data_IF_628769982209
#
_entry.id   IF_628769982209
#
_cell.length_a   1.000
_cell.length_b   1.000
_cell.length_c   1.000
_cell.angle_alpha   90.00
_cell.angle_beta   90.00
_cell.angle_gamma   90.00
#
_symmetry.space_group_name_H-M   'P 1'
#
loop_
_entity.id
_entity.type
_entity.pdbx_description
1 polymer ?
#
# COMPACT_ATOMS: atom_id res chain seq x y z
N UNK A 1 11.03 5.22 24.77
CA UNK A 1 11.09 4.39 24.13
C UNK A 1 11.25 5.15 22.40
N UNK A 2 12.08 4.15 22.04
CA UNK A 2 12.33 4.14 20.40
C UNK A 2 12.03 3.87 19.43
N UNK A 3 10.54 3.57 19.87
CA UNK A 3 9.16 2.85 18.99
C UNK A 3 9.64 3.52 17.15
N UNK A 4 9.50 4.95 17.34
CA UNK A 4 9.47 4.98 15.60
C UNK A 4 10.55 4.84 14.60
N UNK A 5 11.93 4.78 15.12
CA UNK A 5 12.88 4.03 14.21
C UNK A 5 13.37 2.54 13.98
N UNK A 6 12.83 2.33 15.16
CA UNK A 6 12.78 0.72 15.16
C UNK A 6 11.89 -0.07 14.14
N UNK A 7 10.62 0.48 13.68
CA UNK A 7 9.97 0.48 12.85
C UNK A 7 9.84 0.72 11.46
N UNK A 8 10.80 1.67 11.34
CA UNK A 8 11.19 2.05 9.66
C UNK A 8 12.14 0.97 9.61
N UNK A 9 13.29 0.64 10.49
CA UNK A 9 14.38 -0.25 10.20
C UNK A 9 14.07 -1.80 10.27
N UNK A 10 13.15 -2.10 11.00
CA UNK A 10 12.18 -3.56 10.82
C UNK A 10 11.92 -3.81 9.41
N UNK A 11 11.06 -2.53 8.74
CA UNK A 11 10.91 -2.98 7.25
C UNK A 11 11.58 -3.08 6.03
N UNK A 12 13.03 -2.45 6.87
CA UNK A 12 14.20 -2.23 5.81
C UNK A 12 14.81 -3.60 5.47
N UNK A 13 14.88 -4.65 6.62
CA UNK A 13 15.95 -6.05 5.75
C UNK A 13 14.87 -6.56 5.51
N UNK A 14 13.25 -6.84 5.34
CA UNK A 14 12.45 -7.29 4.00
C UNK A 14 12.90 -6.69 2.92
N UNK A 15 12.80 -5.44 2.83
CA UNK A 15 13.42 -4.82 1.22
C UNK A 15 14.67 -5.43 0.62
N UNK A 16 16.08 -5.45 2.38
CA UNK A 16 16.67 -5.53 1.89
C UNK A 16 17.34 -6.94 1.28
N UNK A 17 16.43 -8.05 1.72
CA UNK A 17 16.35 -9.36 1.24
C UNK A 17 15.62 -9.72 -0.27
N UNK A 18 14.43 -9.22 -0.36
CA UNK A 18 14.05 -9.36 -1.33
C UNK A 18 14.93 -8.82 -2.55
N UNK A 19 15.75 -7.53 -2.55
CA UNK A 19 16.50 -6.72 -3.73
C UNK A 19 17.56 -7.82 -3.82
N UNK A 20 18.48 -8.31 -2.42
CA UNK A 20 18.85 -9.74 -2.86
C UNK A 20 19.00 -11.10 -3.60
N UNK A 21 17.90 -11.35 -3.34
CA UNK A 21 17.23 -12.57 -3.95
C UNK A 21 16.59 -12.40 -5.19
N UNK A 22 15.87 -11.17 -5.64
CA UNK A 22 15.54 -10.69 -6.89
C UNK A 22 16.13 -11.17 -7.91
N UNK A 23 16.01 -12.02 -9.10
CA UNK A 23 17.07 -12.33 -10.24
C UNK A 23 16.09 -11.42 -11.25
N UNK A 24 15.60 -10.75 -11.51
CA UNK A 24 15.17 -9.59 -12.37
C UNK A 24 14.61 -7.85 -11.89
N UNK A 25 14.74 -7.36 -12.09
CA UNK A 25 13.90 -6.27 -12.27
C UNK A 25 12.35 -6.77 -12.10
N UNK A 26 12.24 -7.30 -10.96
CA UNK A 26 10.49 -7.83 -10.56
C UNK A 26 9.66 -6.60 -9.90
N UNK A 27 8.19 -6.55 -10.02
CA UNK A 27 7.56 -5.55 -9.12
C UNK A 27 7.88 -5.87 -7.80
N UNK A 28 7.80 -5.22 -6.56
CA UNK A 28 7.91 -5.05 -5.55
C UNK A 28 6.39 -5.82 -4.92
N UNK A 29 6.72 -7.14 -4.27
CA UNK A 29 5.81 -8.01 -3.73
C UNK A 29 4.60 -7.33 -2.73
N UNK A 30 2.97 -7.40 -2.72
CA UNK A 30 2.10 -7.08 -2.28
C UNK A 30 2.49 -7.16 -0.64
N UNK A 31 2.91 -8.42 0.35
CA UNK A 31 3.37 -8.38 1.28
C UNK A 31 4.56 -7.26 1.49
N UNK A 32 5.40 -6.80 0.75
CA UNK A 32 6.29 -5.40 1.28
C UNK A 32 5.45 -4.57 1.06
N UNK A 33 4.45 -4.22 0.16
CA UNK A 33 3.36 -3.18 0.22
C UNK A 33 2.48 -3.08 1.47
N UNK A 34 2.12 -4.01 1.95
CA UNK A 34 1.16 -3.75 3.46
C UNK A 34 2.16 -2.94 4.54
N UNK A 35 3.32 -3.51 4.79
CA UNK A 35 4.08 -3.06 5.89
C UNK A 35 4.44 -1.85 5.13
N UNK A 36 4.83 -1.06 3.95
CA UNK A 36 4.62 0.31 3.66
C UNK A 36 3.75 0.79 4.16
N UNK A 37 2.20 0.38 4.09
CA UNK A 37 0.90 0.79 3.91
C UNK A 37 0.77 1.04 5.83
N UNK A 38 1.25 0.33 6.58
CA UNK A 38 1.70 0.49 7.80
C UNK A 38 2.73 1.59 8.16
N UNK A 39 3.61 1.63 7.63
CA UNK A 39 4.26 3.08 7.90
C UNK A 39 3.92 4.28 7.51
N UNK A 40 2.77 3.94 7.01
CA UNK A 40 2.22 5.40 6.64
C UNK A 40 1.40 6.44 7.60
N UNK A 41 1.02 5.35 8.77
CA UNK A 41 0.35 6.24 9.86
C UNK A 41 1.44 6.54 10.35
N UNK A 42 2.54 6.55 10.48
CA UNK A 42 3.37 7.18 11.34
C UNK A 42 4.50 8.02 10.63
N UNK A 43 5.26 7.93 9.45
CA UNK A 43 5.48 8.10 8.59
C UNK A 43 5.09 9.02 6.73
N UNK A 44 5.52 10.52 6.64
CA UNK A 44 5.33 10.44 4.93
C UNK A 44 6.15 9.96 3.80
N UNK A 45 5.06 9.57 2.58
CA UNK A 45 5.50 9.08 1.94
C UNK A 45 7.14 9.23 1.80
N UNK A 46 7.78 10.42 1.48
CA UNK A 46 9.09 10.79 1.33
C UNK A 46 10.38 10.12 2.28
N UNK A 47 9.66 10.25 3.08
CA UNK A 47 11.14 9.74 4.82
C UNK A 47 11.25 8.25 4.21
N UNK A 48 9.79 7.39 4.32
CA UNK A 48 9.90 5.90 3.70
C UNK A 48 10.35 5.77 2.28
N UNK A 49 10.16 6.57 1.64
CA UNK A 49 10.80 6.41 0.19
C UNK A 49 12.07 6.36 0.50
N UNK A 50 13.11 7.92 1.55
CA UNK A 50 14.07 7.74 1.50
C UNK A 50 14.85 6.47 1.82
N UNK A 51 13.95 5.95 2.79
CA UNK A 51 14.91 5.02 3.98
C UNK A 51 14.42 3.68 3.25
N UNK A 52 13.39 2.89 2.59
CA UNK A 52 13.61 2.20 1.77
C UNK A 52 13.89 2.08 0.74
N UNK A 53 14.37 3.62 -0.59
CA UNK A 53 14.57 3.20 -1.67
C UNK A 53 13.90 2.82 -2.42
N UNK A 54 12.76 3.76 -2.39
CA UNK A 54 11.48 3.64 -2.97
C UNK A 54 10.59 4.92 -3.64
N UNK A 55 10.65 5.08 -5.08
CA UNK A 55 10.15 6.66 -5.22
C UNK A 55 9.01 7.06 -4.32
N UNK A 56 8.86 7.99 -3.70
CA UNK A 56 7.62 8.57 -2.97
C UNK A 56 6.27 8.35 -4.50
N UNK A 57 6.58 8.73 -5.64
CA UNK A 57 5.99 8.81 -6.53
C UNK A 57 4.85 7.06 -6.58
N UNK A 58 6.03 6.54 -6.45
CA UNK A 58 5.16 4.76 -6.63
C UNK A 58 4.69 4.65 -5.63
N UNK A 59 4.95 4.67 -4.51
CA UNK A 59 4.19 4.51 -3.31
C UNK A 59 2.92 4.88 -3.54
N UNK A 60 2.82 6.26 -3.37
CA UNK A 60 1.73 6.92 -3.89
C UNK A 60 0.87 6.53 -4.81
N UNK A 61 1.25 6.07 -5.87
CA UNK A 61 0.29 5.69 -7.24
C UNK A 61 -0.13 4.36 -6.75
N UNK A 62 1.01 3.48 -6.38
CA UNK A 62 0.56 1.98 -5.74
C UNK A 62 -0.97 2.25 -4.72
N UNK A 63 -0.90 3.25 -3.54
CA UNK A 63 -2.01 2.83 -2.79
C UNK A 63 -3.13 3.58 -3.65
N UNK A 64 -3.59 4.64 -4.22
CA UNK A 64 -4.47 5.22 -5.18
C UNK A 64 -5.32 3.76 -5.56
N UNK A 65 -4.33 2.97 -6.48
CA UNK A 65 -4.75 2.09 -7.28
C UNK A 65 -5.35 0.74 -6.15
N UNK A 66 -4.74 1.01 -5.01
CA UNK A 66 -5.41 -0.14 -3.96
C UNK A 66 -6.39 0.27 -3.33
N UNK A 67 -7.00 1.64 -2.99
CA UNK A 67 -8.38 1.80 -2.36
C UNK A 67 -8.97 2.13 -3.27
N UNK A 68 -8.59 2.22 -4.92
CA UNK A 68 -9.78 2.04 -5.79
C UNK A 68 -9.96 0.69 -5.97
N UNK A 69 -9.46 -0.21 -5.48
CA UNK A 69 -10.14 -2.18 -5.60
C UNK A 69 -10.76 -1.87 -4.36
N UNK A 70 -10.48 -1.47 -3.31
CA UNK A 70 -11.72 -1.72 -2.41
C UNK A 70 -12.83 -0.95 -2.44
N UNK A 71 -13.27 -0.16 -3.20
CA UNK A 71 -14.31 0.41 -3.60
C UNK A 71 -15.40 -0.51 -4.88
N UNK A 72 -15.87 -1.24 -4.74
CA UNK A 72 -16.94 -1.64 -5.15
C UNK A 72 -18.05 -0.81 -5.19
N UNK A 73 -18.63 0.09 -5.80
CA UNK A 73 -19.80 0.77 -6.00
C UNK A 73 -20.83 -0.83 -6.62
N UNK A 74 -21.62 -1.48 -5.70
CA UNK A 74 -23.05 -1.94 -6.16
C UNK A 74 -24.30 -1.06 -6.42
N UNK A 75 -24.12 -0.84 -7.70
CA UNK A 75 -25.66 0.16 -8.15
C UNK A 75 -27.38 -1.00 -7.70
N UNK A 76 -27.44 -0.23 -6.53
CA UNK A 76 -29.14 -1.15 -6.22
C UNK A 76 -29.81 -0.63 -6.80
N UNK A 77 -30.23 -1.44 -7.90
CA UNK A 77 -31.57 -0.65 -8.92
C UNK A 77 -32.90 -1.05 -7.53
N UNK A 78 -33.31 -0.18 -7.17
CA UNK A 78 -34.70 -0.36 -6.23
C UNK A 78 -35.62 -0.42 -7.68
N UNK A 79 -35.98 -1.69 -8.19
CA UNK A 79 -37.71 -1.74 -8.61
C UNK A 79 -38.77 -1.53 -7.74
N UNK A 80 -38.70 -0.21 -8.03
CA UNK A 80 -40.36 0.45 -7.93
C UNK A 80 -41.28 -0.72 -8.53
N UNK A 81 -42.12 -1.59 -7.64
CA UNK A 81 -43.60 -2.16 -7.81
C UNK A 81 -44.14 -1.55 -8.19
N UNK A 82 -44.92 -0.75 -8.74
CA UNK A 82 -45.69 0.13 -8.84
C UNK A 82 -47.22 -1.01 -8.47
N UNK A 83 -48.25 -1.31 -7.54
CA UNK A 83 -49.43 -1.28 -7.33
C UNK A 83 -50.01 -0.74 -7.94
N UNK A 84 -50.83 -1.36 -9.30
CA UNK A 84 -51.77 -0.99 -10.19
C UNK A 84 -53.08 -1.85 -8.73
N UNK A 85 -53.93 -0.54 -8.97
CA UNK A 85 -55.13 -0.66 -7.90
C UNK A 85 -56.48 -0.85 -9.02
#
# INVERSE_FOLDING_TARGET
MKSGIDRLDSVKQPFRHWRATRTARGRIPDELWEQVKELLVDYPPSKIGIHLGISPIQIKKKLQLQENRGLQFVEVKLALHNIET
#
